data_IF_145926378092
#
_entry.id   IF_145926378092
#
_cell.length_a   1.000
_cell.length_b   1.000
_cell.length_c   1.000
_cell.angle_alpha   90.00
_cell.angle_beta   90.00
_cell.angle_gamma   90.00
#
_symmetry.space_group_name_H-M   'P 1'
#
loop_
_entity.id
_entity.type
_entity.pdbx_description
1 polymer ?
#
# COMPACT_ATOMS: atom_id res chain seq x y z
N UNK A 1 -17.71 -4.18 5.00
CA UNK A 1 -16.85 -4.21 5.67
C UNK A 1 -15.58 -3.95 6.38
N UNK A 2 -15.01 -3.62 7.12
CA UNK A 2 -13.77 -2.93 7.45
C UNK A 2 -12.71 -4.23 7.11
N UNK A 3 -11.87 -3.43 6.82
CA UNK A 3 -10.25 -4.67 6.61
C UNK A 3 -9.69 -4.39 7.82
N UNK A 4 -9.38 -5.40 8.58
CA UNK A 4 -8.76 -5.47 9.61
C UNK A 4 -6.73 -5.57 9.24
N UNK A 5 -6.19 -4.09 9.23
CA UNK A 5 -5.39 -3.99 8.47
C UNK A 5 -3.93 -4.31 9.10
N UNK A 6 -4.39 -5.14 10.19
CA UNK A 6 -3.66 -5.42 11.23
C UNK A 6 -2.86 -7.13 10.94
N UNK A 7 -4.33 -7.52 10.70
CA UNK A 7 -3.62 -9.57 10.39
C UNK A 7 -4.93 -9.88 9.30
N UNK A 8 -5.68 -9.23 8.93
CA UNK A 8 -6.35 -9.41 7.18
C UNK A 8 -5.26 -10.17 6.43
N UNK A 9 -5.47 -10.97 5.58
CA UNK A 9 -5.07 -11.59 4.24
C UNK A 9 -5.14 -10.49 3.04
N UNK A 10 -3.91 -9.92 2.77
CA UNK A 10 -3.79 -8.65 1.58
C UNK A 10 -3.78 -9.49 0.38
N UNK A 11 -4.19 -8.68 -0.22
CA UNK A 11 -4.21 -9.10 -1.78
C UNK A 11 -4.06 -7.72 -2.61
N UNK A 12 -3.61 -7.92 -4.17
CA UNK A 12 -3.50 -6.74 -5.15
C UNK A 12 -5.14 -6.00 -5.07
N UNK A 13 -5.93 -6.41 -4.94
CA UNK A 13 -7.48 -6.21 -4.74
C UNK A 13 -8.00 -6.00 -3.53
N UNK A 14 -7.28 -5.80 -2.74
CA UNK A 14 -7.38 -5.04 -1.34
C UNK A 14 -7.79 -3.31 -1.50
N UNK A 15 -9.12 -3.29 -1.26
CA UNK A 15 -9.25 -1.86 -1.40
C UNK A 15 -8.25 -0.96 -0.16
N UNK A 16 -8.39 0.37 -0.32
CA UNK A 16 -6.96 1.27 0.28
C UNK A 16 -8.25 2.25 -0.24
N UNK A 17 -8.91 1.85 1.68
CA UNK A 17 -10.50 3.09 1.65
C UNK A 17 -10.03 4.28 3.09
N UNK A 18 -10.52 5.03 3.81
CA UNK A 18 -10.39 5.81 4.88
C UNK A 18 -10.28 5.38 5.88
N UNK A 19 -9.96 4.39 6.18
CA UNK A 19 -9.28 3.35 7.31
C UNK A 19 -8.51 2.48 7.39
N UNK A 20 -7.63 2.92 5.67
CA UNK A 20 -6.39 2.23 5.58
C UNK A 20 -5.33 3.13 7.19
N UNK A 21 -4.38 2.15 7.50
CA UNK A 21 -3.26 2.05 8.35
C UNK A 21 -1.69 1.35 7.71
N UNK A 22 -1.09 2.38 7.90
CA UNK A 22 0.36 1.91 7.55
C UNK A 22 0.60 0.85 8.26
N UNK A 23 0.33 -0.68 9.00
CA UNK A 23 0.66 -1.68 9.85
C UNK A 23 1.80 -2.33 8.88
N UNK A 24 2.18 -3.04 10.11
CA UNK A 24 3.34 -4.03 9.48
C UNK A 24 3.01 -5.03 9.08
N UNK A 25 1.43 -5.34 8.72
CA UNK A 25 1.31 -6.24 8.03
C UNK A 25 0.71 -5.95 6.32
N UNK A 26 0.74 -4.33 6.05
CA UNK A 26 0.75 -3.89 4.64
C UNK A 26 2.08 -4.15 4.49
N UNK A 27 2.78 -3.27 5.65
CA UNK A 27 4.54 -3.04 5.13
C UNK A 27 5.14 -4.54 4.22
N UNK A 28 4.70 -5.38 4.72
CA UNK A 28 5.28 -7.09 4.60
C UNK A 28 4.65 -7.11 3.27
N UNK A 29 3.08 -7.16 2.96
CA UNK A 29 2.78 -7.31 1.67
C UNK A 29 3.22 -6.39 0.57
N UNK A 30 3.44 -5.09 0.97
CA UNK A 30 4.30 -4.71 -0.01
C UNK A 30 5.92 -4.61 -0.50
N UNK A 31 6.54 -5.01 0.75
CA UNK A 31 7.96 -4.96 0.67
C UNK A 31 7.71 -6.41 -0.25
N UNK A 32 6.82 -7.47 -0.12
CA UNK A 32 6.94 -8.84 -1.10
C UNK A 32 6.74 -8.34 -2.42
N UNK A 33 5.41 -7.60 -2.50
CA UNK A 33 5.32 -6.84 -4.01
C UNK A 33 6.75 -6.12 -4.63
N UNK A 34 7.20 -5.60 -3.82
CA UNK A 34 7.94 -3.99 -4.28
C UNK A 34 9.50 -4.45 -4.17
N UNK A 35 10.00 -5.55 -3.25
CA UNK A 35 11.23 -5.75 -2.80
C UNK A 35 11.60 -4.79 -1.59
N UNK A 36 12.60 -5.71 -1.00
CA UNK A 36 14.05 -5.20 0.48
C UNK A 36 13.26 -3.78 0.15
N UNK A 37 13.83 -2.63 -0.95
CA UNK A 37 14.36 -1.40 -1.03
C UNK A 37 12.31 -0.73 -0.40
N UNK A 38 11.25 -1.04 -0.33
CA UNK A 38 10.51 -0.82 -0.27
C UNK A 38 10.02 0.23 1.06
N UNK A 39 9.12 1.24 1.01
CA UNK A 39 9.24 1.87 2.44
C UNK A 39 8.67 3.07 2.18
N UNK A 40 7.70 3.76 3.47
CA UNK A 40 6.70 4.38 3.16
C UNK A 40 7.39 5.99 3.69
N UNK A 41 7.49 6.38 2.35
CA UNK A 41 8.41 8.29 2.98
C UNK A 41 6.68 8.96 2.85
N UNK A 42 7.29 10.06 2.77
CA UNK A 42 6.43 11.08 3.42
C UNK A 42 5.56 11.57 2.13
N UNK A 43 5.99 11.19 0.66
CA UNK A 43 5.27 11.94 -0.28
C UNK A 43 4.29 10.85 -0.86
N UNK A 44 5.23 9.31 -0.79
CA UNK A 44 4.28 8.03 -0.94
C UNK A 44 3.18 7.88 -0.31
N UNK A 45 3.49 8.36 0.74
CA UNK A 45 1.90 7.98 1.81
C UNK A 45 1.10 9.10 1.94
N UNK A 46 1.38 10.47 1.05
CA UNK A 46 0.62 11.43 1.18
C UNK A 46 -0.50 10.65 -0.48
N UNK A 47 0.40 10.46 -1.26
CA UNK A 47 -0.20 9.92 -2.49
C UNK A 47 -1.53 8.61 -2.07
N UNK A 48 -0.80 7.79 -1.26
CA UNK A 48 -1.73 6.66 -0.77
C UNK A 48 -3.07 7.19 -0.20
N UNK A 49 -2.87 8.56 0.73
CA UNK A 49 -4.01 9.13 1.55
C UNK A 49 -4.89 10.37 0.70
N UNK A 50 -4.17 10.40 -0.17
CA UNK A 50 -5.21 11.59 -1.25
C UNK A 50 -6.84 11.26 -1.68
N UNK A 51 -7.40 10.47 -1.12
CA UNK A 51 -8.79 10.33 -1.33
C UNK A 51 -9.32 9.67 -2.93
N UNK A 52 -8.20 9.34 -3.41
CA UNK A 52 -8.33 9.01 -4.41
C UNK A 52 -8.49 7.37 -4.71
N UNK A 53 -10.19 6.73 -4.75
CA UNK A 53 -9.81 5.44 -4.70
C UNK A 53 -8.85 4.62 -5.50
N UNK A 54 -8.20 3.22 -4.75
CA UNK A 54 -7.08 2.55 -5.12
C UNK A 54 -7.17 1.24 -4.66
N UNK A 55 -6.18 0.61 -5.01
CA UNK A 55 -6.31 -0.79 -4.14
C UNK A 55 -5.33 -1.22 -3.77
N UNK A 56 -4.20 -1.94 -3.27
CA UNK A 56 -3.20 -2.26 -2.30
C UNK A 56 -2.31 -2.41 -3.91
N UNK A 57 -2.44 -3.23 -5.04
CA UNK A 57 -2.00 -3.76 -6.11
C UNK A 57 -1.63 -2.17 -6.90
N UNK A 58 -2.48 -1.51 -6.77
CA UNK A 58 -2.23 -0.21 -7.19
C UNK A 58 -0.71 0.74 -6.29
N UNK A 59 -1.22 0.38 -5.43
CA UNK A 59 -0.25 1.34 -4.61
C UNK A 59 1.35 0.32 -4.33
N UNK A 60 1.46 -0.85 -4.94
CA UNK A 60 2.49 -1.25 -5.47
C UNK A 60 3.07 -1.27 -6.56
N UNK A 61 2.03 -0.82 -7.50
CA UNK A 61 2.24 -0.24 -8.66
C UNK A 61 2.85 0.78 -8.96
N UNK A 62 2.78 1.81 -8.62
CA UNK A 62 2.91 3.34 -7.95
C UNK A 62 4.55 3.54 -7.61
N UNK A 63 4.58 2.68 -6.51
CA UNK A 63 5.86 2.49 -6.04
C UNK A 63 6.83 1.98 -7.08
N UNK A 64 6.72 1.33 -7.78
CA UNK A 64 7.63 0.54 -8.55
C UNK A 64 7.68 1.67 -9.93
N UNK A 65 6.72 1.94 -10.00
CA UNK A 65 6.45 3.58 -11.40
C UNK A 65 7.66 4.47 -10.83
N UNK A 66 7.64 5.00 -9.47
CA UNK A 66 8.61 6.11 -8.63
C UNK A 66 10.08 5.41 -8.73
N UNK A 67 10.27 3.99 -8.91
CA UNK A 67 11.83 3.95 -8.99
C UNK A 67 12.44 3.58 -10.13
N UNK A 68 11.42 3.86 -11.11
CA UNK A 68 11.97 3.51 -12.69
C UNK A 68 12.28 4.86 -13.65
N UNK A 69 13.41 5.12 -13.78
CA UNK A 69 13.66 6.75 -14.54
C UNK A 69 13.20 7.05 -15.34
#
# INVERSE_FOLDING_TARGET
MEVDWHSALLTRTTLVDKHYRNTQNVRRFLTEQCGEDFRFDRDFMAWIRNEVPKTLGDVADEWKRRQTP
#
